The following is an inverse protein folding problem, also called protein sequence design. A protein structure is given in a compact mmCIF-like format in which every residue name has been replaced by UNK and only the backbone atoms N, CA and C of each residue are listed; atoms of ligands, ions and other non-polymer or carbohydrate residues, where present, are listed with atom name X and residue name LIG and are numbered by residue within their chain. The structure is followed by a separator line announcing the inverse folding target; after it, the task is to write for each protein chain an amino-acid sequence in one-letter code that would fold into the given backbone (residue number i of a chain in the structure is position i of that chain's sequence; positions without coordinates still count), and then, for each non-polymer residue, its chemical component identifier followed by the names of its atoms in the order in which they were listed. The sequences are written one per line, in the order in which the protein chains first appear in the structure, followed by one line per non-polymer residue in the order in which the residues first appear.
data_IF_397475772025
#
_entry.id   IF_397475772025
#
_cell.length_a   1.000
_cell.length_b   1.000
_cell.length_c   1.000
_cell.angle_alpha   90.00
_cell.angle_beta   90.00
_cell.angle_gamma   90.00
#
_symmetry.space_group_name_H-M   'P 1'
#
loop_
_entity.id
_entity.type
_entity.pdbx_description
1 polymer ?
#
# COMPACT_ATOMS: atom_id res chain seq x y z
N UNK A 1 17.15 -41.55 -13.74
CA UNK A 1 16.18 -40.70 -13.05
C UNK A 1 16.65 -40.16 -11.82
N UNK A 2 17.33 -38.74 -11.86
CA UNK A 2 16.95 -37.37 -10.81
C UNK A 2 16.10 -37.61 -10.28
N UNK A 3 15.71 -37.94 -9.02
CA UNK A 3 14.18 -37.99 -8.58
C UNK A 3 14.86 -36.02 -7.49
N UNK A 4 14.07 -35.22 -8.35
CA UNK A 4 14.01 -33.72 -7.44
C UNK A 4 13.20 -34.10 -6.11
N UNK A 5 13.90 -34.19 -5.28
CA UNK A 5 13.09 -34.22 -3.44
C UNK A 5 12.90 -32.47 -3.61
N UNK A 6 11.03 -32.72 -3.19
CA UNK A 6 10.79 -31.59 -3.24
C UNK A 6 11.10 -30.42 -1.95
N UNK A 7 11.67 -29.26 -2.37
CA UNK A 7 12.27 -28.61 -1.10
C UNK A 7 10.97 -28.16 -0.41
N UNK A 8 11.13 -28.72 0.98
CA UNK A 8 10.27 -28.38 2.10
C UNK A 8 10.65 -26.90 3.02
N UNK A 9 9.33 -26.43 2.91
CA UNK A 9 9.53 -24.85 3.17
C UNK A 9 9.56 -25.44 4.91
N UNK A 10 10.64 -24.93 5.94
CA UNK A 10 10.85 -24.95 7.06
C UNK A 10 9.68 -24.42 7.57
N UNK A 11 9.28 -24.60 8.83
CA UNK A 11 7.86 -24.10 9.97
C UNK A 11 8.74 -22.48 10.16
N UNK A 12 7.95 -21.39 10.17
CA UNK A 12 8.67 -19.69 10.87
C UNK A 12 8.37 -20.38 12.25
N UNK A 13 8.74 -18.81 13.03
CA UNK A 13 8.51 -18.67 14.17
C UNK A 13 7.06 -17.53 14.41
N UNK A 14 6.22 -18.14 15.08
CA UNK A 14 4.42 -17.93 14.83
C UNK A 14 5.21 -16.46 15.86
N UNK A 15 4.03 -15.46 15.36
CA UNK A 15 3.51 -14.44 16.10
C UNK A 15 2.49 -14.65 16.19
N UNK A 16 1.79 -13.19 17.11
CA UNK A 16 0.19 -12.62 17.42
C UNK A 16 -0.49 -12.79 15.88
N UNK A 17 -1.34 -12.70 15.82
CA UNK A 17 -2.34 -13.08 14.94
C UNK A 17 -3.08 -12.19 14.82
N UNK A 18 -3.04 -10.87 14.08
CA UNK A 18 -3.51 -10.03 13.89
C UNK A 18 -4.28 -9.76 12.35
N UNK A 19 -5.69 -9.67 12.38
CA UNK A 19 -6.54 -9.26 11.31
C UNK A 19 -6.69 -7.47 11.25
N UNK A 20 -6.71 -6.54 10.07
CA UNK A 20 -7.26 -4.95 9.93
C UNK A 20 -8.20 -4.94 8.90
N UNK A 21 -9.64 -4.83 9.53
CA UNK A 21 -10.72 -4.95 7.89
C UNK A 21 -10.58 -3.93 7.56
N UNK A 22 -11.12 -3.87 6.27
CA UNK A 22 -10.84 -2.35 5.58
C UNK A 22 -11.73 -1.47 6.09
N UNK A 23 -11.16 0.01 6.57
CA UNK A 23 -12.01 0.71 7.04
C UNK A 23 -12.18 1.88 5.98
N UNK A 24 -12.88 3.02 5.55
CA UNK A 24 -12.93 3.70 4.68
C UNK A 24 -14.44 4.81 5.84
N UNK A 25 -13.56 6.21 6.37
CA UNK A 25 -14.69 6.67 7.12
C UNK A 25 -14.27 8.14 6.06
N UNK A 26 -14.45 7.79 4.45
CA UNK A 26 -14.67 9.17 4.03
C UNK A 26 -16.09 9.60 3.93
N UNK A 27 -16.94 8.56 4.01
CA UNK A 27 -18.42 8.52 3.54
C UNK A 27 -19.03 9.20 5.10
N UNK A 28 -18.66 9.58 6.63
CA UNK A 28 -18.94 10.18 7.46
C UNK A 28 -18.82 11.28 7.25
N UNK A 29 -18.04 11.90 6.58
CA UNK A 29 -17.70 12.96 6.25
C UNK A 29 -18.27 13.73 5.19
N UNK A 30 -19.79 14.02 4.60
CA UNK A 30 -19.71 15.02 3.91
C UNK A 30 -18.97 15.69 2.38
N UNK A 31 -18.62 16.70 3.47
CA UNK A 31 -17.60 17.08 2.49
C UNK A 31 -16.51 16.47 1.84
N UNK A 32 -15.74 15.37 2.91
CA UNK A 32 -14.41 15.12 2.80
C UNK A 32 -14.91 14.11 1.10
N UNK A 33 -15.91 12.93 1.36
CA UNK A 33 -16.52 12.41 0.29
C UNK A 33 -16.69 12.82 -0.92
N UNK A 34 -17.23 14.24 -0.67
CA UNK A 34 -17.95 15.68 -2.14
C UNK A 34 -16.32 15.32 -2.45
N UNK A 35 -15.11 16.07 -2.01
CA UNK A 35 -14.15 16.13 -2.22
C UNK A 35 -13.21 15.01 -2.61
N UNK A 36 -13.70 13.64 -2.09
CA UNK A 36 -13.05 12.38 -2.84
C UNK A 36 -13.35 12.35 -3.94
N UNK A 37 -14.70 12.41 -4.77
CA UNK A 37 -15.42 11.79 -5.56
C UNK A 37 -14.78 12.87 -6.35
N UNK A 38 -14.80 14.31 -6.23
CA UNK A 38 -13.58 15.37 -7.22
C UNK A 38 -12.43 14.75 -7.44
N UNK A 39 -11.80 14.14 -6.18
CA UNK A 39 -10.49 14.04 -6.47
C UNK A 39 -9.97 13.29 -7.18
N UNK A 40 -10.85 11.62 -7.45
CA UNK A 40 -11.03 10.54 -8.20
C UNK A 40 -10.91 10.65 -9.51
N UNK A 41 -11.69 12.01 -9.91
CA UNK A 41 -12.29 12.36 -11.24
C UNK A 41 -10.98 13.33 -12.04
N UNK A 42 -10.13 13.77 -11.00
CA UNK A 42 -8.83 14.54 -11.44
C UNK A 42 -7.30 13.39 -11.57
N UNK A 43 -7.60 12.39 -10.79
CA UNK A 43 -6.47 10.93 -11.41
C UNK A 43 -7.16 10.60 -12.25
N UNK A 44 -8.38 10.36 -12.60
CA UNK A 44 -8.68 9.75 -13.62
C UNK A 44 -8.83 10.03 -15.09
N UNK A 45 -8.96 11.51 -15.00
CA UNK A 45 -8.35 12.51 -15.99
C UNK A 45 -6.98 13.22 -16.34
N UNK A 46 -6.11 12.59 -15.52
CA UNK A 46 -5.16 13.28 -15.31
C UNK A 46 -4.69 14.34 -15.46
N UNK A 47 -5.75 15.10 -14.49
CA UNK A 47 -5.89 16.80 -14.90
C UNK A 47 -5.04 17.61 -13.56
N UNK A 48 -3.82 18.14 -13.88
CA UNK A 48 -2.51 18.71 -13.56
C UNK A 48 -3.31 19.77 -12.67
N UNK A 49 -3.71 20.62 -13.91
CA UNK A 49 -4.47 21.90 -13.25
C UNK A 49 -5.20 21.83 -11.64
N UNK A 50 -6.60 21.31 -12.14
CA UNK A 50 -7.46 20.54 -11.07
C UNK A 50 -6.69 20.29 -9.93
N UNK A 51 -5.45 19.51 -10.18
CA UNK A 51 -4.61 18.85 -8.81
C UNK A 51 -4.21 19.54 -8.29
N UNK A 52 -3.37 20.53 -8.90
CA UNK A 52 -2.50 21.87 -8.19
C UNK A 52 -3.36 22.57 -7.58
N UNK A 53 -4.87 22.45 -7.68
CA UNK A 53 -5.54 23.48 -6.66
C UNK A 53 -5.69 22.95 -5.46
N UNK A 54 -5.70 21.34 -5.55
CA UNK A 54 -6.29 20.74 -4.17
C UNK A 54 -5.12 20.24 -3.59
N UNK A 55 -3.41 20.27 -3.69
CA UNK A 55 -2.52 19.94 -2.80
C UNK A 55 -2.31 21.73 -2.35
N UNK A 56 -1.79 21.02 -0.93
CA UNK A 56 -1.44 22.01 -0.01
C UNK A 56 -0.29 22.92 -0.76
N UNK A 57 0.15 24.14 -0.34
CA UNK A 57 1.49 24.71 -0.60
C UNK A 57 2.55 24.16 0.17
N UNK A 58 2.00 23.84 1.21
CA UNK A 58 3.43 23.39 2.55
C UNK A 58 3.32 22.01 2.18
N UNK A 59 3.13 21.29 1.21
CA UNK A 59 2.76 19.60 1.30
C UNK A 59 4.27 18.91 1.44
N UNK A 60 3.95 18.12 2.42
CA UNK A 60 5.56 16.78 2.55
C UNK A 60 4.77 15.77 1.97
N UNK A 61 6.36 15.24 1.57
CA UNK A 61 6.81 14.59 0.71
C UNK A 61 7.72 13.22 0.53
N UNK A 62 8.75 14.20 1.45
CA UNK A 62 10.16 13.62 1.65
C UNK A 62 10.62 13.74 2.87
N UNK A 63 11.41 12.75 3.22
CA UNK A 63 12.48 12.65 4.57
C UNK A 63 13.50 13.69 4.31
N UNK A 64 13.78 13.89 2.88
CA UNK A 64 14.92 15.18 2.41
C UNK A 64 14.78 16.08 2.44
N UNK A 65 15.19 17.44 2.09
CA UNK A 65 15.10 18.36 2.24
C UNK A 65 14.31 18.93 0.87
N UNK A 66 13.90 18.33 0.14
CA UNK A 66 12.45 19.12 -0.37
C UNK A 66 11.53 18.96 -0.11
N UNK A 67 10.40 20.19 -0.03
CA UNK A 67 9.11 20.20 0.12
C UNK A 67 8.32 21.46 -0.63
N UNK A 68 7.00 21.41 -0.18
CA UNK A 68 6.71 22.32 -0.26
C UNK A 68 5.56 21.50 -2.13
N UNK A 69 4.79 22.51 -2.78
CA UNK A 69 4.28 22.22 -3.90
C UNK A 69 4.99 22.05 -4.96
N UNK A 70 5.65 23.02 -4.87
CA UNK A 70 7.01 23.59 -6.27
C UNK A 70 7.65 22.36 -6.23
N UNK A 71 8.01 21.89 -5.70
CA UNK A 71 9.24 20.58 -5.44
C UNK A 71 8.57 19.46 -5.89
N UNK A 72 7.14 19.25 -4.81
CA UNK A 72 5.98 18.07 -4.88
C UNK A 72 6.03 17.51 -6.92
N UNK A 73 5.37 19.22 -7.53
CA UNK A 73 4.69 18.78 -8.77
C UNK A 73 6.44 18.66 -9.84
N UNK A 74 7.53 18.55 -9.58
CA UNK A 74 8.80 18.47 -10.25
C UNK A 74 9.07 17.13 -9.87
N UNK A 75 9.31 16.85 -8.53
CA UNK A 75 9.19 15.32 -8.08
C UNK A 75 8.45 14.20 -8.69
N UNK A 76 7.84 14.12 -8.92
CA UNK A 76 6.14 13.43 -9.59
C UNK A 76 6.11 13.99 -11.44
N UNK A 77 6.95 14.36 -11.75
CA UNK A 77 6.90 14.40 -12.71
C UNK A 77 5.61 15.58 -14.14
N UNK A 78 5.01 16.16 -12.75
CA UNK A 78 3.88 16.72 -12.99
C UNK A 78 3.91 17.78 -14.00
N UNK A 79 4.92 18.43 -13.57
CA UNK A 79 5.28 19.82 -14.55
C UNK A 79 5.73 19.48 -15.87
N UNK A 80 6.36 18.28 -16.10
CA UNK A 80 7.45 18.00 -17.43
C UNK A 80 6.57 17.16 -18.27
N UNK A 81 6.01 16.24 -17.63
CA UNK A 81 5.24 14.97 -18.36
C UNK A 81 3.95 14.50 -17.58
N UNK A 82 2.94 15.26 -17.05
CA UNK A 82 1.94 15.25 -16.24
C UNK A 82 1.07 13.78 -16.55
N UNK A 83 0.96 13.54 -18.10
CA UNK A 83 -0.08 12.26 -18.17
C UNK A 83 1.08 11.18 -18.08
N UNK A 84 2.12 11.25 -18.28
CA UNK A 84 3.30 10.01 -17.73
C UNK A 84 3.83 9.73 -16.75
N UNK A 85 3.36 10.51 -15.75
CA UNK A 85 3.50 10.73 -13.98
C UNK A 85 2.82 9.45 -13.45
N UNK A 86 4.17 8.30 -12.52
CA UNK A 86 3.21 7.71 -11.78
C UNK A 86 3.03 8.27 -10.35
N UNK A 87 2.61 9.40 -10.79
CA UNK A 87 1.86 10.11 -8.95
C UNK A 87 0.42 9.49 -8.95
N UNK A 88 -0.38 9.16 -10.37
CA UNK A 88 -1.78 8.90 -10.75
C UNK A 88 -1.80 7.80 -10.27
N UNK A 89 -1.06 6.64 -10.61
CA UNK A 89 -1.13 5.14 -10.36
C UNK A 89 -1.29 5.22 -8.67
N UNK A 90 -0.17 5.46 -8.25
CA UNK A 90 0.57 5.67 -6.85
C UNK A 90 -0.66 6.02 -5.73
N UNK A 91 -1.21 7.44 -6.26
CA UNK A 91 -1.96 8.06 -5.45
C UNK A 91 -3.35 7.16 -5.41
N UNK A 92 -4.09 6.80 -6.65
CA UNK A 92 -5.02 5.57 -7.05
C UNK A 92 -5.09 4.58 -6.05
N UNK A 93 -3.93 3.82 -6.11
CA UNK A 93 -3.42 2.85 -5.53
C UNK A 93 -3.43 2.90 -4.14
N UNK A 94 -3.19 4.45 -3.39
CA UNK A 94 -2.94 4.44 -1.89
C UNK A 94 -4.39 4.17 -1.37
N UNK A 95 -5.39 5.35 -2.03
CA UNK A 95 -6.63 6.05 -1.47
C UNK A 95 -7.83 4.62 -2.02
N UNK A 96 -7.15 3.90 -3.14
CA UNK A 96 -8.34 2.48 -3.17
C UNK A 96 -8.72 1.53 -1.46
N UNK A 97 -7.74 2.10 -1.30
CA UNK A 97 -7.44 1.26 -0.35
C UNK A 97 -8.46 1.31 1.55
N UNK A 98 -9.08 2.49 1.27
CA UNK A 98 -9.88 3.24 2.03
C UNK A 98 -8.81 4.54 3.13
N UNK A 99 -9.72 4.55 3.57
CA UNK A 99 -9.64 6.35 4.82
C UNK A 99 -9.54 5.81 6.10
N UNK A 100 -9.05 6.47 7.01
CA UNK A 100 -9.10 6.17 8.26
C UNK A 100 -8.70 7.88 8.83
N UNK A 101 -9.69 7.86 9.15
CA UNK A 101 -9.79 9.68 10.25
C UNK A 101 -9.18 9.76 11.35
N UNK A 102 -8.00 10.43 11.62
CA UNK A 102 -6.90 10.34 12.78
C UNK A 102 -7.73 11.79 13.74
N UNK A 103 -6.95 11.62 15.09
CA UNK A 103 -7.43 12.15 15.98
C UNK A 103 -7.10 13.76 15.72
N UNK A 104 -6.85 14.07 14.86
CA UNK A 104 -6.13 15.20 14.60
C UNK A 104 -7.17 16.00 13.14
N UNK A 105 -8.77 14.81 13.12
CA UNK A 105 -9.03 14.89 12.29
C UNK A 105 -9.02 14.61 10.28
N UNK A 106 -8.07 14.31 10.23
CA UNK A 106 -7.18 14.36 8.99
C UNK A 106 -7.88 13.01 8.38
N UNK A 107 -7.93 13.06 7.29
CA UNK A 107 -8.56 11.71 5.89
C UNK A 107 -6.87 11.35 5.76
N UNK A 108 -6.88 9.78 6.14
CA UNK A 108 -5.18 9.82 6.43
C UNK A 108 -5.81 8.04 5.31
N UNK A 109 -5.40 7.83 4.25
CA UNK A 109 -4.95 6.68 3.27
C UNK A 109 -3.73 6.24 3.24
N UNK A 110 -3.26 4.39 3.06
CA UNK A 110 -4.45 3.48 3.34
C UNK A 110 -4.78 3.27 4.67
N UNK A 111 -5.94 3.42 5.16
CA UNK A 111 -6.68 2.97 6.50
C UNK A 111 -5.59 2.60 7.68
N UNK A 112 -4.59 1.55 6.63
CA UNK A 112 -4.07 0.45 7.84
C UNK A 112 -3.03 2.07 8.59
N UNK A 113 -2.36 2.32 7.58
CA UNK A 113 -1.20 3.52 8.63
C UNK A 113 -2.08 3.64 9.68
N UNK A 114 -2.76 4.06 9.91
CA UNK A 114 -3.56 4.98 11.40
C UNK A 114 -3.74 3.91 12.36
N UNK A 115 -3.84 1.63 11.80
CA UNK A 115 -4.08 1.08 12.33
C UNK A 115 -3.48 -0.06 12.37
N UNK A 116 -2.10 -0.29 11.94
CA UNK A 116 -0.88 -1.06 12.18
C UNK A 116 -0.39 -1.13 13.44
N UNK A 117 -0.31 -1.98 14.13
CA UNK A 117 0.13 -2.22 15.42
C UNK A 117 1.13 -2.29 15.33
N UNK A 118 1.64 -1.40 16.68
CA UNK A 118 3.19 -0.65 16.58
C UNK A 118 4.11 -1.86 17.24
N UNK A 119 3.90 -3.21 17.70
CA UNK A 119 4.46 -3.97 17.97
C UNK A 119 4.47 -5.17 17.21
N UNK A 120 4.81 -4.73 15.72
CA UNK A 120 4.91 -5.72 14.51
C UNK A 120 6.20 -5.04 13.68
N UNK A 121 7.29 -5.23 13.78
CA UNK A 121 8.50 -4.42 12.91
C UNK A 121 7.92 -4.61 11.37
N UNK A 122 8.05 -3.44 10.99
CA UNK A 122 7.42 -2.18 9.89
C UNK A 122 8.09 -2.70 8.79
N UNK A 123 9.33 -3.34 9.17
CA UNK A 123 10.37 -3.74 7.61
C UNK A 123 10.06 -5.05 7.30
N UNK A 124 9.33 -6.06 8.20
CA UNK A 124 9.32 -7.56 7.76
C UNK A 124 7.66 -7.91 8.57
N UNK A 125 7.19 -7.48 8.26
CA UNK A 125 5.44 -7.06 8.19
C UNK A 125 4.94 -6.62 7.50
N UNK A 126 3.63 -7.74 6.88
CA UNK A 126 2.67 -6.65 5.91
C UNK A 126 1.44 -7.35 5.62
N UNK A 127 0.61 -6.24 5.48
CA UNK A 127 -0.81 -6.29 5.46
C UNK A 127 -0.88 -7.32 3.98
N UNK A 128 -1.80 -8.32 4.45
CA UNK A 128 -2.80 -9.13 3.15
C UNK A 128 -4.00 -8.38 2.97
N UNK A 129 -3.83 -7.59 1.96
CA UNK A 129 -5.20 -6.41 1.02
C UNK A 129 -6.19 -6.84 0.95
N UNK A 130 -6.49 -8.37 0.88
CA UNK A 130 -7.80 -9.07 0.15
C UNK A 130 -8.53 -9.73 0.90
N UNK A 131 -9.85 -10.13 0.46
CA UNK A 131 -10.50 -11.46 0.69
C UNK A 131 -10.14 -12.97 0.32
N UNK A 132 -9.52 -13.64 1.19
CA UNK A 132 -9.60 -15.17 0.66
C UNK A 132 -8.27 -15.03 0.06
N UNK A 133 -7.57 -14.33 0.21
CA UNK A 133 -6.05 -14.48 -0.70
C UNK A 133 -5.53 -15.69 -0.71
N UNK A 134 -5.57 -16.36 -1.32
CA UNK A 134 -4.77 -18.01 -1.60
C UNK A 134 -3.12 -17.77 -0.99
N UNK A 135 -2.43 -18.49 -0.40
CA UNK A 135 -1.39 -18.91 0.15
C UNK A 135 -0.67 -20.21 -0.57
N UNK A 136 0.28 -20.09 -1.36
CA UNK A 136 0.45 -21.40 -2.49
C UNK A 136 1.28 -22.10 -2.26
N UNK A 137 1.93 -23.34 -2.02
CA UNK A 137 2.86 -23.94 -1.53
C UNK A 137 4.19 -23.19 -2.28
N UNK A 138 4.41 -23.49 -3.96
CA UNK A 138 4.70 -22.57 -4.52
C UNK A 138 4.90 -21.41 -5.50
N UNK A 139 6.03 -20.35 -5.63
CA UNK A 139 5.61 -19.30 -6.35
C UNK A 139 5.28 -19.61 -7.50
N UNK A 140 4.06 -19.91 -7.92
CA UNK A 140 2.72 -20.12 -9.54
C UNK A 140 1.72 -20.30 -8.70
N UNK A 141 0.82 -19.39 -10.08
CA UNK A 141 -0.22 -19.96 -10.08
C UNK A 141 -0.97 -21.01 -9.73
N UNK A 142 -0.25 -22.01 -10.21
CA UNK A 142 -0.87 -23.81 -10.56
C UNK A 142 -0.62 -24.42 -9.52
N UNK A 143 0.62 -23.54 -8.63
CA UNK A 143 0.61 -24.37 -7.62
C UNK A 143 -0.54 -24.45 -6.29
N UNK A 144 -0.67 -25.58 -5.38
CA UNK A 144 -1.92 -25.92 -4.50
C UNK A 144 -2.15 -24.73 -3.58
N UNK A 145 -2.90 -23.97 -3.50
CA UNK A 145 -3.36 -22.96 -2.29
C UNK A 145 -3.18 -24.29 -0.95
N UNK A 146 -2.55 -23.81 0.11
CA UNK A 146 -2.40 -24.41 0.96
C UNK A 146 -3.07 -23.15 2.24
N UNK A 147 -3.78 -22.28 2.26
CA UNK A 147 -4.61 -21.55 2.90
C UNK A 147 -5.18 -20.46 2.60
N UNK A 148 -6.03 -20.16 3.17
CA UNK A 148 -6.43 -18.65 2.62
C UNK A 148 -6.48 -17.43 3.62
N UNK A 149 -6.09 -16.40 3.76
CA UNK A 149 -6.04 -14.92 4.67
C UNK A 149 -6.92 -13.97 3.87
N UNK A 150 -7.36 -13.13 4.96
CA UNK A 150 -8.36 -12.16 4.60
C UNK A 150 -7.69 -11.07 5.57
N UNK A 151 -7.08 -9.95 4.81
CA UNK A 151 -6.71 -9.09 5.54
C UNK A 151 -5.47 -9.06 6.89
N UNK A 152 -5.06 -10.10 6.81
CA UNK A 152 -4.21 -10.52 8.23
C UNK A 152 -3.24 -10.29 7.85
N UNK A 153 -2.66 -9.57 8.80
CA UNK A 153 -0.77 -9.40 8.86
C UNK A 153 0.02 -10.54 8.95
N UNK A 154 0.74 -10.42 8.33
CA UNK A 154 1.78 -11.66 7.65
C UNK A 154 3.32 -11.05 7.72
N UNK A 155 4.52 -11.83 8.16
CA UNK A 155 6.07 -11.54 7.81
C UNK A 155 6.42 -11.72 6.46
N UNK A 156 6.99 -11.61 6.09
CA UNK A 156 7.87 -11.91 4.83
C UNK A 156 9.07 -11.52 4.83
N UNK A 157 10.33 -12.20 4.39
CA UNK A 157 11.56 -11.92 4.49
C UNK A 157 11.78 -10.46 3.69
N UNK A 158 12.23 -9.47 4.20
CA UNK A 158 12.73 -8.33 3.16
C UNK A 158 13.76 -8.97 1.87
N UNK A 159 13.21 -8.77 0.82
CA UNK A 159 13.79 -9.23 -0.76
C UNK A 159 15.08 -10.24 -0.40
N UNK A 160 15.39 -11.43 -0.06
CA UNK A 160 16.24 -12.27 -0.43
C UNK A 160 17.13 -11.85 -1.39
N UNK A 161 17.88 -11.14 -1.04
CA UNK A 161 19.06 -10.96 -2.23
C UNK A 161 19.63 -11.95 -3.38
N UNK A 162 19.24 -13.06 -3.56
CA UNK A 162 18.74 -14.17 -4.31
C UNK A 162 19.10 -13.90 -5.93
N UNK A 163 18.41 -12.49 -6.00
CA UNK A 163 18.24 -11.77 -7.55
C UNK A 163 17.77 -13.21 -8.52
N UNK A 164 16.47 -14.21 -7.73
CA UNK A 164 15.88 -14.89 -8.57
C UNK A 164 14.40 -14.21 -8.07
N UNK A 165 14.38 -13.27 -9.41
CA UNK A 165 13.35 -12.74 -10.19
C UNK A 165 12.75 -14.00 -10.35
N UNK A 166 11.88 -14.74 -9.40
CA UNK A 166 10.83 -15.95 -9.77
C UNK A 166 9.70 -15.56 -10.86
N UNK A 167 10.20 -15.78 -12.19
CA UNK A 167 9.06 -15.69 -13.20
C UNK A 167 8.96 -14.40 -13.48
N UNK A 168 9.53 -14.08 -14.65
CA UNK A 168 8.54 -12.58 -15.16
C UNK A 168 7.47 -13.18 -15.89
N UNK A 169 6.69 -14.56 -15.74
CA UNK A 169 5.75 -14.99 -16.46
C UNK A 169 4.74 -14.45 -15.40
N UNK A 170 3.77 -14.06 -16.04
CA UNK A 170 2.50 -13.52 -15.30
C UNK A 170 2.34 -12.17 -14.45
N UNK A 171 1.46 -11.36 -14.62
CA UNK A 171 1.65 -10.40 -13.65
C UNK A 171 1.68 -10.08 -12.09
N UNK A 172 2.91 -10.50 -11.81
CA UNK A 172 2.82 -10.95 -10.13
C UNK A 172 3.96 -11.43 -9.75
N UNK A 173 4.67 -10.66 -8.76
CA UNK A 173 5.89 -10.99 -8.21
C UNK A 173 5.21 -12.01 -6.97
N UNK A 174 6.22 -13.02 -7.06
CA UNK A 174 5.44 -14.11 -5.82
C UNK A 174 6.48 -13.77 -4.92
N UNK A 175 6.22 -13.54 -3.35
CA UNK A 175 6.68 -13.21 -2.07
C UNK A 175 6.58 -14.18 -1.36
N UNK A 176 7.39 -14.82 -0.66
CA UNK A 176 7.33 -15.94 0.28
C UNK A 176 7.13 -15.11 1.31
N UNK A 177 6.14 -15.72 2.77
CA UNK A 177 5.46 -15.66 3.62
C UNK A 177 5.77 -16.40 4.70
N UNK A 178 5.48 -16.01 6.08
CA UNK A 178 5.06 -16.81 6.88
C UNK A 178 3.49 -16.21 7.58
N UNK A 179 2.58 -17.49 7.58
CA UNK A 179 1.48 -17.12 8.29
C UNK A 179 1.83 -16.72 9.96
N UNK A 180 0.70 -16.30 10.39
CA UNK A 180 0.90 -16.18 12.36
C UNK A 180 1.05 -17.15 12.94
N UNK A 181 0.54 -18.64 12.22
CA UNK A 181 1.04 -19.74 12.89
C UNK A 181 2.05 -20.44 12.23
N UNK A 182 3.16 -19.83 11.91
CA UNK A 182 4.21 -20.16 11.74
C UNK A 182 4.18 -20.75 10.07
N UNK A 183 3.29 -20.99 9.51
CA UNK A 183 3.22 -21.33 7.94
C UNK A 183 3.61 -20.92 7.50
N UNK A 184 4.79 -21.28 6.32
CA UNK A 184 5.41 -20.64 5.32
C UNK A 184 4.29 -20.58 4.12
N UNK A 185 4.98 -19.89 2.76
CA UNK A 185 4.22 -19.75 1.70
C UNK A 185 4.20 -18.76 0.86
N UNK A 186 3.79 -18.76 -0.31
CA UNK A 186 3.76 -17.58 -1.52
C UNK A 186 2.51 -16.94 -1.59
N UNK A 187 2.68 -15.42 -1.54
CA UNK A 187 1.49 -14.70 -2.11
C UNK A 187 2.32 -13.95 -3.04
N UNK A 188 1.05 -13.36 -4.07
CA UNK A 188 1.72 -12.51 -5.00
C UNK A 188 1.48 -10.80 -4.51
N UNK A 189 2.43 -10.28 -4.81
CA UNK A 189 3.20 -8.69 -3.76
C UNK A 189 1.74 -7.72 -4.32
N UNK A 190 1.28 -7.94 -5.38
CA UNK A 190 -0.08 -7.18 -5.53
C UNK A 190 -1.23 -7.45 -4.62
N UNK A 191 -1.11 -8.41 -3.43
CA UNK A 191 -1.73 -8.65 -2.27
C UNK A 191 -1.24 -8.75 -1.50
N UNK A 192 -0.12 -7.89 -1.14
CA UNK A 192 0.35 -7.40 0.11
C UNK A 192 0.73 -5.80 0.18
N UNK A 193 0.69 -4.75 1.19
CA UNK A 193 0.98 -3.71 1.58
C UNK A 193 1.47 -3.76 3.07
N UNK A 194 3.28 -2.79 2.55
CA UNK A 194 3.89 -2.55 3.76
C UNK A 194 3.32 -1.40 4.40
N UNK A 195 3.10 -1.11 5.84
CA UNK A 195 2.92 -0.19 6.46
C UNK A 195 3.92 1.04 6.52
N UNK A 196 4.96 1.12 5.63
CA UNK A 196 6.13 1.66 4.79
C UNK A 196 5.92 2.07 3.37
N UNK A 197 4.51 1.90 3.05
CA UNK A 197 4.14 2.19 1.65
C UNK A 197 3.74 3.78 1.47
N UNK A 198 3.76 3.89 0.44
CA UNK A 198 2.83 5.32 0.25
C UNK A 198 1.49 5.83 0.94
N UNK A 199 1.74 7.15 2.29
CA UNK A 199 0.56 7.37 2.33
C UNK A 199 0.04 9.00 2.22
N UNK A 200 -1.27 9.18 2.15
CA UNK A 200 -1.58 10.36 2.16
C UNK A 200 -2.49 10.66 2.92
N UNK A 201 -2.01 12.12 3.29
CA UNK A 201 -3.09 12.99 4.17
C UNK A 201 -3.71 14.08 3.55
N UNK A 202 -5.05 14.06 4.11
CA UNK A 202 -5.61 14.89 3.67
C UNK A 202 -6.69 16.12 4.80
N UNK A 203 -6.64 17.48 4.95
CA UNK A 203 -7.11 18.26 5.51
C UNK A 203 -7.80 19.31 5.14
N UNK A 204 -8.91 19.44 6.32
CA UNK A 204 -9.91 20.65 5.88
C UNK A 204 -9.22 22.06 6.70
N UNK A 205 -8.73 22.93 5.05
CA UNK A 205 -8.30 23.94 5.60
C UNK A 205 -9.43 25.05 5.40
N UNK A 206 -10.07 25.76 5.89
CA UNK A 206 -10.90 27.02 5.63
C UNK A 206 -11.92 26.60 4.92
N UNK A 207 -12.70 25.01 5.16
CA UNK A 207 -13.75 24.78 4.22
C UNK A 207 -13.33 24.13 3.26
N UNK A 208 -12.15 24.11 2.94
CA UNK A 208 -11.30 23.33 1.44
C UNK A 208 -10.81 22.05 1.77
N UNK A 209 -10.34 20.39 1.23
CA UNK A 209 -9.80 19.50 1.66
C UNK A 209 -8.58 19.98 0.78
N UNK A 210 -7.45 19.86 1.24
CA UNK A 210 -6.22 19.55 0.58
C UNK A 210 -5.44 18.31 1.12
N UNK A 211 -4.78 18.00 0.00
CA UNK A 211 -3.55 16.90 -0.01
C UNK A 211 -2.57 17.30 0.94
N UNK A 212 -2.35 17.05 2.54
CA UNK A 212 -1.09 17.89 2.71
C UNK A 212 0.69 17.00 2.92
N UNK A 213 0.13 15.63 3.05
CA UNK A 213 1.12 14.67 2.51
C UNK A 213 0.67 13.73 2.09
N UNK A 214 1.90 12.86 0.80
CA UNK A 214 2.16 12.08 0.38
C UNK A 214 3.45 11.74 0.21
N UNK A 215 3.99 10.56 1.24
CA UNK A 215 5.51 10.25 1.46
C UNK A 215 5.38 9.09 1.75
N UNK A 216 6.27 7.92 0.99
CA UNK A 216 6.47 6.58 1.09
C UNK A 216 8.08 6.36 2.27
N UNK A 217 8.12 5.49 3.20
CA UNK A 217 9.28 5.01 3.57
C UNK A 217 9.52 5.72 5.07
N UNK A 218 10.75 5.50 6.27
CA UNK A 218 10.30 5.76 7.34
C UNK A 218 11.00 7.02 7.59
#
# INVERSE_FOLDING_TARGET
MSFLVPAVLLPCDPFAAKTLTPIDHSTKEKSFNEFKIKFLKILKSKDRKALEEVIDKDIHFSFGGEAGKKDFLKTFQLTEKPSASNFWELMEETIKLGFRQNNEGQMVAPYFFETFPGDYDPFTHYLVIGKNVNVREDATKESKSITQLSYQIVRAEADDLDGRRLEKESNCNWKKICTPQGKPGYVCDRFLRSPLDYRAFFEKKKNNWYLTIFIVGD
#
